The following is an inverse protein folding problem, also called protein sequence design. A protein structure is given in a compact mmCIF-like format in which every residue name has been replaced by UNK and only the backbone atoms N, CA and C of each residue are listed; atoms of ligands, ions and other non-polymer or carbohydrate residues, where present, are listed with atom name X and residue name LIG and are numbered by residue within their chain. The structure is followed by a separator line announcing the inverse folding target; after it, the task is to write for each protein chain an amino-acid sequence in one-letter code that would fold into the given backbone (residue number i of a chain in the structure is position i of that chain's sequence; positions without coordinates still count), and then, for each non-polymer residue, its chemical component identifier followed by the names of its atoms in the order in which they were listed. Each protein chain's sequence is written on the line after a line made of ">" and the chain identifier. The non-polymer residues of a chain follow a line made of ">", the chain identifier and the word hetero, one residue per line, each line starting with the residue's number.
data_IF_975992607559
#
_entry.id   IF_975992607559
#
_cell.length_a   1.000
_cell.length_b   1.000
_cell.length_c   1.000
_cell.angle_alpha   90.00
_cell.angle_beta   90.00
_cell.angle_gamma   90.00
#
_symmetry.space_group_name_H-M   'P 1'
#
loop_
_entity.id
_entity.type
_entity.pdbx_description
1 polymer ?
#
# COMPACT_ATOMS: atom_id res chain seq x y z
N UNK A 1 20.94 10.17 81.59
CA UNK A 1 20.37 11.44 82.01
C UNK A 1 19.46 11.97 80.94
N UNK A 2 18.25 12.07 81.48
CA UNK A 2 17.54 13.32 80.77
C UNK A 2 17.74 13.80 79.61
N UNK A 3 16.55 13.60 78.72
CA UNK A 3 14.98 14.25 78.58
C UNK A 3 15.23 15.27 77.25
N UNK A 4 14.64 14.95 76.60
CA UNK A 4 14.36 15.68 75.22
C UNK A 4 13.24 16.90 75.40
N UNK A 5 12.78 18.18 74.38
CA UNK A 5 12.31 17.54 73.34
C UNK A 5 12.50 19.27 71.89
N UNK A 6 12.32 18.51 71.30
CA UNK A 6 12.58 18.98 69.35
C UNK A 6 11.00 19.12 69.40
N UNK A 7 10.53 20.62 69.60
CA UNK A 7 9.16 21.33 68.96
C UNK A 7 8.76 21.14 67.57
N UNK A 8 7.51 20.33 67.80
CA UNK A 8 6.75 19.87 66.36
C UNK A 8 6.25 20.66 65.47
N UNK A 9 6.87 20.56 64.38
CA UNK A 9 5.88 21.48 63.16
C UNK A 9 5.34 20.27 62.39
N UNK A 10 3.78 20.01 62.24
CA UNK A 10 2.88 19.74 61.97
C UNK A 10 2.52 20.61 60.92
N UNK A 11 3.28 20.13 59.56
CA UNK A 11 2.97 20.06 57.97
C UNK A 11 1.62 18.89 57.84
N UNK A 12 0.85 19.52 57.37
CA UNK A 12 -0.63 18.83 57.11
C UNK A 12 -0.96 17.70 56.11
N UNK A 13 -1.39 16.64 56.20
CA UNK A 13 -1.37 15.16 55.95
C UNK A 13 -2.28 15.50 54.06
N UNK A 14 -2.95 16.42 54.49
CA UNK A 14 -3.75 17.13 53.02
C UNK A 14 -2.68 17.10 51.99
N UNK A 15 -1.29 17.81 52.10
CA UNK A 15 -0.75 17.69 50.28
C UNK A 15 -0.51 16.94 50.27
N UNK A 16 -0.16 15.75 50.45
CA UNK A 16 0.24 14.58 50.09
C UNK A 16 -0.69 13.74 48.92
N UNK A 17 -1.74 14.12 49.64
CA UNK A 17 -2.93 13.72 48.88
C UNK A 17 -3.38 13.97 47.59
N UNK A 18 -3.11 15.09 47.09
CA UNK A 18 -3.55 15.77 46.05
C UNK A 18 -2.11 15.18 45.08
N UNK A 19 -1.50 15.38 45.26
CA UNK A 19 0.27 15.04 44.71
C UNK A 19 -0.43 13.56 43.98
N UNK A 20 -0.71 12.65 44.79
CA UNK A 20 -1.06 10.98 44.17
C UNK A 20 -2.08 11.16 43.18
N UNK A 21 -3.14 12.55 42.84
CA UNK A 21 -4.62 11.88 42.07
C UNK A 21 -4.34 12.10 40.63
N UNK A 22 -3.03 13.33 40.42
CA UNK A 22 -2.51 13.88 39.04
C UNK A 22 -1.78 12.92 38.63
N UNK A 23 -1.04 11.83 38.93
CA UNK A 23 -0.26 10.93 37.96
C UNK A 23 -1.07 9.41 37.67
N UNK A 24 -2.90 9.70 37.90
CA UNK A 24 -3.25 8.12 37.90
C UNK A 24 -4.06 8.93 35.65
N UNK A 25 -3.45 9.93 35.17
CA UNK A 25 -4.00 10.07 34.20
C UNK A 25 -3.32 9.68 32.82
N UNK A 26 -2.31 9.10 32.57
CA UNK A 26 -1.69 9.50 31.27
C UNK A 26 -0.79 7.83 31.07
N UNK A 27 -2.14 6.70 31.90
CA UNK A 27 -1.28 5.25 31.46
C UNK A 27 -1.62 4.85 29.69
N UNK A 28 -0.09 5.09 29.00
CA UNK A 28 -0.77 5.22 27.28
C UNK A 28 -1.33 3.40 26.96
N UNK A 29 -2.30 3.58 26.57
CA UNK A 29 -3.08 2.24 25.64
C UNK A 29 -2.17 1.35 24.62
N UNK A 30 -1.82 0.61 25.17
CA UNK A 30 -0.50 0.12 24.53
C UNK A 30 -1.20 -1.22 23.68
N UNK A 31 -1.79 -1.14 22.03
CA UNK A 31 -2.02 -2.18 21.50
C UNK A 31 -1.08 -3.35 21.49
N UNK A 32 -1.16 -4.42 21.90
CA UNK A 32 0.19 -5.64 22.01
C UNK A 32 -0.63 -6.75 20.64
N UNK A 33 -1.91 -6.23 20.13
CA UNK A 33 -1.94 -7.26 18.87
C UNK A 33 -0.59 -7.10 17.69
N UNK A 34 -0.72 -8.37 16.78
CA UNK A 34 0.49 -7.78 15.35
C UNK A 34 -0.27 -6.52 14.92
N UNK A 35 0.44 -5.41 14.26
CA UNK A 35 0.24 -4.27 13.73
C UNK A 35 -0.56 -4.79 11.86
N UNK A 36 -1.52 -5.00 11.50
CA UNK A 36 -1.58 -5.64 9.93
C UNK A 36 -0.87 -6.89 9.82
N UNK A 37 -1.43 -7.81 10.51
CA UNK A 37 -0.58 -8.91 10.34
C UNK A 37 -1.05 -9.69 9.30
N UNK A 38 0.12 -9.83 8.17
CA UNK A 38 -0.33 -10.78 7.09
C UNK A 38 -0.99 -12.17 7.21
N UNK A 39 -2.43 -12.07 7.36
CA UNK A 39 -2.85 -13.52 7.32
C UNK A 39 -3.04 -13.68 5.86
N UNK A 40 -2.89 -15.16 5.60
CA UNK A 40 -3.98 -15.60 3.98
C UNK A 40 -5.07 -15.55 3.91
N UNK A 41 -5.99 -14.84 3.22
CA UNK A 41 -7.35 -14.77 2.95
C UNK A 41 -8.26 -16.31 3.50
N UNK A 42 -7.37 -17.37 3.83
CA UNK A 42 -7.85 -19.04 4.20
C UNK A 42 -7.90 -18.73 5.34
N UNK A 43 -9.33 -18.92 6.24
CA UNK A 43 -9.27 -19.34 7.73
C UNK A 43 -8.93 -20.42 8.44
N UNK A 44 -8.10 -20.28 9.58
CA UNK A 44 -8.02 -21.52 10.37
C UNK A 44 -8.83 -22.52 9.43
N UNK A 45 -9.81 -22.31 9.98
CA UNK A 45 -10.73 -23.69 9.55
C UNK A 45 -11.27 -23.98 8.11
N UNK A 46 -10.86 -23.13 7.34
CA UNK A 46 -10.89 -23.56 5.83
C UNK A 46 -9.63 -24.11 5.11
N UNK A 47 -8.51 -24.58 5.81
CA UNK A 47 -6.97 -24.44 5.55
C UNK A 47 -7.37 -26.33 4.88
N UNK A 48 -8.05 -27.05 5.46
CA UNK A 48 -8.79 -28.50 5.30
C UNK A 48 -9.13 -28.51 4.10
N UNK A 49 -9.73 -27.38 3.55
CA UNK A 49 -10.60 -27.73 1.69
C UNK A 49 -10.03 -26.31 0.79
N UNK A 50 -9.17 -25.47 1.32
CA UNK A 50 -8.95 -23.85 0.75
C UNK A 50 -7.67 -24.38 0.69
N UNK A 51 -7.03 -23.55 -0.35
CA UNK A 51 -5.50 -23.40 -0.47
C UNK A 51 -5.34 -21.74 -0.97
N UNK A 52 -4.17 -21.26 -0.63
CA UNK A 52 -4.14 -19.84 -1.29
C UNK A 52 -3.14 -20.62 -2.36
N UNK A 53 -3.23 -19.69 -3.32
CA UNK A 53 -2.23 -20.29 -4.32
C UNK A 53 -1.61 -18.71 -5.04
N UNK A 54 -0.52 -18.11 -5.06
CA UNK A 54 0.46 -17.22 -5.11
C UNK A 54 0.43 -16.88 -6.89
N UNK A 55 -0.77 -16.09 -7.68
CA UNK A 55 0.07 -16.11 -9.14
C UNK A 55 0.41 -14.89 -9.57
N UNK A 56 1.75 -14.61 -8.19
CA UNK A 56 2.46 -13.27 -8.42
C UNK A 56 4.08 -14.12 -9.68
N UNK A 57 4.48 -13.04 -10.44
CA UNK A 57 5.49 -13.86 -11.21
C UNK A 57 5.77 -13.07 -12.30
N UNK A 58 6.00 -13.63 -13.53
CA UNK A 58 6.15 -13.07 -14.61
C UNK A 58 5.10 -13.62 -15.61
N UNK A 59 4.17 -12.89 -16.61
CA UNK A 59 3.51 -12.84 -17.51
C UNK A 59 3.71 -12.55 -18.61
N UNK A 60 3.18 -13.59 -20.02
CA UNK A 60 3.23 -12.78 -21.17
C UNK A 60 1.65 -11.82 -20.98
N UNK A 61 2.10 -10.74 -21.84
CA UNK A 61 1.41 -9.80 -22.08
C UNK A 61 0.97 -9.41 -23.82
N UNK A 62 -0.55 -9.16 -23.56
CA UNK A 62 -0.55 -9.31 -24.96
C UNK A 62 -1.19 -7.80 -25.06
N UNK A 63 -1.23 -6.32 -25.61
CA UNK A 63 -1.98 -5.65 -24.99
C UNK A 63 -3.07 -5.19 -26.24
N UNK A 64 -4.14 -4.91 -25.73
CA UNK A 64 -5.41 -4.83 -26.94
C UNK A 64 -5.61 -3.58 -26.66
N UNK A 65 -5.80 -2.26 -27.89
CA UNK A 65 -5.97 -1.25 -27.74
C UNK A 65 -7.90 -1.06 -27.66
N UNK A 66 -7.73 0.12 -26.87
CA UNK A 66 -9.53 -0.31 -26.92
C UNK A 66 -10.07 0.79 -28.06
N UNK A 67 -10.85 0.31 -28.96
CA UNK A 67 -11.49 0.66 -30.14
C UNK A 67 -11.68 2.20 -30.31
N UNK A 68 -11.67 2.39 -31.32
CA UNK A 68 -11.53 4.09 -32.03
C UNK A 68 -13.32 4.79 -31.64
N UNK A 69 -13.65 5.80 -30.57
CA UNK A 69 -14.84 6.04 -30.36
C UNK A 69 -15.21 5.53 -29.40
N UNK A 70 -14.59 4.95 -28.45
CA UNK A 70 -15.25 4.01 -27.13
C UNK A 70 -15.69 5.02 -26.10
N UNK A 71 -17.13 5.14 -26.06
CA UNK A 71 -17.82 6.19 -24.87
C UNK A 71 -17.86 5.46 -23.57
N UNK A 72 -16.31 6.03 -22.93
CA UNK A 72 -16.28 6.21 -21.42
C UNK A 72 -17.45 6.41 -20.51
N UNK A 73 -17.62 5.74 -19.40
CA UNK A 73 -18.36 6.30 -18.27
C UNK A 73 -19.95 5.51 -18.50
N UNK A 74 -20.27 4.40 -19.53
CA UNK A 74 -21.80 4.25 -19.92
C UNK A 74 -21.87 2.88 -19.04
N UNK A 75 -21.15 2.10 -18.80
CA UNK A 75 -21.32 0.64 -17.45
C UNK A 75 -20.70 -0.18 -18.97
N UNK A 76 -20.51 -0.16 -20.23
CA UNK A 76 -20.73 -1.05 -21.49
C UNK A 76 -19.39 -0.90 -21.70
N UNK A 77 -18.75 -2.30 -21.52
CA UNK A 77 -16.75 -2.70 -21.36
C UNK A 77 -16.78 -2.63 -23.23
N UNK A 78 -15.86 -2.28 -23.68
CA UNK A 78 -15.27 -2.71 -24.60
C UNK A 78 -15.53 -4.14 -25.13
N UNK A 79 -14.98 -4.11 -26.38
CA UNK A 79 -14.73 -5.86 -26.80
C UNK A 79 -13.64 -5.92 -26.66
N UNK A 80 -13.15 -7.09 -25.66
CA UNK A 80 -11.74 -7.97 -25.86
C UNK A 80 -11.57 -9.15 -26.80
N UNK A 81 -11.53 -8.94 -28.06
CA UNK A 81 -10.82 -10.40 -28.94
C UNK A 81 -9.87 -11.19 -28.44
N UNK A 82 -10.42 -12.11 -28.52
CA UNK A 82 -9.31 -13.06 -27.95
C UNK A 82 -8.00 -13.14 -28.44
N UNK A 83 -7.30 -13.81 -27.72
CA UNK A 83 -5.68 -13.84 -27.73
C UNK A 83 -5.03 -14.58 -29.03
N UNK A 84 -3.97 -13.61 -29.69
CA UNK A 84 -3.54 -14.17 -30.88
C UNK A 84 -2.11 -14.80 -30.72
N UNK A 85 -1.32 -15.47 -31.24
CA UNK A 85 -0.05 -15.99 -30.57
C UNK A 85 1.00 -15.52 -31.67
N UNK A 86 0.94 -14.28 -32.51
CA UNK A 86 2.17 -13.68 -33.04
C UNK A 86 1.58 -12.20 -32.68
N UNK A 87 0.83 -11.48 -31.13
CA UNK A 87 0.77 -10.82 -30.58
C UNK A 87 1.29 -10.49 -29.39
N UNK A 88 1.39 -10.92 -29.04
CA UNK A 88 2.52 -11.21 -27.39
C UNK A 88 3.55 -10.49 -27.80
N UNK A 89 3.68 -9.37 -26.58
CA UNK A 89 4.93 -8.85 -26.76
C UNK A 89 6.07 -9.30 -26.45
N UNK A 90 7.50 -9.31 -26.62
CA UNK A 90 8.49 -9.67 -26.43
C UNK A 90 8.75 -9.50 -24.62
N UNK A 91 8.23 -8.45 -23.90
CA UNK A 91 8.81 -8.54 -22.75
C UNK A 91 7.57 -8.86 -21.82
N UNK A 92 8.24 -9.50 -20.70
CA UNK A 92 6.67 -10.31 -19.75
C UNK A 92 6.19 -9.21 -18.81
N UNK A 93 5.16 -8.96 -18.43
CA UNK A 93 4.83 -8.49 -17.25
C UNK A 93 4.62 -9.07 -16.26
N UNK A 94 5.34 -8.02 -14.93
CA UNK A 94 5.24 -8.31 -13.54
C UNK A 94 4.52 -8.18 -12.88
N UNK A 95 3.08 -9.10 -12.42
CA UNK A 95 2.20 -9.54 -11.74
C UNK A 95 2.06 -9.41 -10.19
N UNK A 96 1.43 -8.77 -9.02
CA UNK A 96 1.20 -7.36 -9.43
C UNK A 96 1.99 -6.48 -9.89
N UNK A 97 1.34 -5.43 -10.98
CA UNK A 97 1.84 -4.37 -11.53
C UNK A 97 0.99 -2.87 -12.30
N UNK A 98 0.86 -1.70 -11.70
CA UNK A 98 0.14 -1.01 -12.60
C UNK A 98 1.15 -0.43 -13.50
N UNK A 99 0.78 -1.45 -14.89
CA UNK A 99 2.04 -1.07 -16.43
C UNK A 99 2.14 0.37 -16.61
N UNK A 100 0.81 1.32 -16.35
CA UNK A 100 0.32 2.42 -16.58
C UNK A 100 1.08 3.81 -16.20
N UNK A 101 1.01 3.19 -14.62
CA UNK A 101 1.18 4.31 -13.61
C UNK A 101 2.30 5.31 -13.24
N UNK A 102 3.26 4.69 -14.09
CA UNK A 102 4.76 5.45 -14.01
C UNK A 102 3.82 6.82 -15.02
N UNK A 103 3.44 6.92 -15.88
CA UNK A 103 3.05 7.59 -17.07
C UNK A 103 2.69 9.11 -16.53
N UNK A 104 2.04 8.62 -14.85
CA UNK A 104 1.20 9.66 -14.57
C UNK A 104 1.34 10.60 -13.94
N UNK A 105 1.91 12.40 -14.17
CA UNK A 105 2.29 13.30 -13.57
C UNK A 105 3.48 13.79 -14.28
N UNK A 106 3.53 13.12 -15.64
CA UNK A 106 4.65 13.47 -16.48
C UNK A 106 5.69 12.31 -16.30
N UNK A 107 5.63 11.52 -15.14
CA UNK A 107 6.55 10.46 -15.30
C UNK A 107 7.72 10.32 -15.80
N UNK A 108 8.16 9.64 -16.51
CA UNK A 108 9.58 9.80 -17.16
C UNK A 108 10.41 10.78 -18.28
N UNK A 109 9.25 11.79 -17.83
CA UNK A 109 9.92 13.10 -18.42
C UNK A 109 9.80 14.33 -17.44
N UNK A 110 9.87 14.19 -16.13
CA UNK A 110 10.44 14.23 -14.96
C UNK A 110 11.15 13.96 -14.07
N UNK A 111 11.96 14.83 -13.42
CA UNK A 111 13.16 14.98 -12.65
C UNK A 111 14.96 15.59 -13.27
N UNK A 112 15.56 15.39 -12.99
CA UNK A 112 17.03 15.85 -13.66
C UNK A 112 17.27 15.41 -14.62
N UNK A 113 18.01 15.67 -15.91
CA UNK A 113 18.11 15.47 -16.59
C UNK A 113 16.88 15.06 -17.65
N UNK A 114 15.91 15.28 -17.47
CA UNK A 114 14.62 15.07 -18.71
C UNK A 114 14.04 16.91 -18.82
N UNK A 115 12.96 16.51 -19.55
CA UNK A 115 12.37 17.79 -20.03
C UNK A 115 12.07 18.62 -19.26
N UNK A 116 11.17 18.22 -18.15
CA UNK A 116 10.71 18.75 -16.49
C UNK A 116 11.47 18.80 -15.64
N UNK A 117 12.70 19.66 -15.34
CA UNK A 117 14.09 18.62 -15.04
C UNK A 117 13.27 19.32 -13.25
N UNK A 118 12.48 20.19 -12.95
CA UNK A 118 11.74 20.37 -11.72
C UNK A 118 10.19 19.99 -11.42
N UNK A 119 9.97 18.82 -12.27
CA UNK A 119 8.73 18.32 -11.75
C UNK A 119 9.03 17.10 -11.08
N UNK A 120 7.98 16.40 -10.11
CA UNK A 120 8.18 15.46 -9.27
C UNK A 120 8.24 14.24 -10.20
N UNK A 121 9.56 13.29 -9.81
CA UNK A 121 9.65 12.31 -10.17
C UNK A 121 8.54 11.20 -9.85
N UNK A 122 7.89 10.59 -10.47
CA UNK A 122 6.47 9.77 -10.06
C UNK A 122 7.08 8.17 -10.68
N UNK A 123 8.43 8.11 -11.19
CA UNK A 123 8.34 6.48 -11.66
C UNK A 123 8.82 5.61 -9.75
N UNK A 124 7.48 4.89 -9.90
CA UNK A 124 6.85 4.10 -8.74
C UNK A 124 6.96 2.51 -8.76
N UNK A 125 6.66 1.95 -10.02
CA UNK A 125 7.11 0.73 -10.14
C UNK A 125 8.56 0.54 -11.78
N UNK A 126 8.18 -1.06 -11.84
CA UNK A 126 9.12 -1.09 -13.31
C UNK A 126 8.87 -0.41 -14.52
N UNK A 127 9.74 0.06 -15.47
CA UNK A 127 9.38 0.95 -16.38
C UNK A 127 8.94 -0.66 -17.48
N UNK A 128 7.55 -0.19 -18.37
CA UNK A 128 7.72 -1.35 -19.39
C UNK A 128 8.05 -0.52 -20.70
N UNK A 129 7.67 -1.21 -21.71
CA UNK A 129 7.80 -0.46 -23.33
C UNK A 129 6.71 0.67 -23.38
N UNK A 130 7.13 1.76 -23.51
CA UNK A 130 6.67 3.13 -23.67
C UNK A 130 5.10 2.83 -24.19
N UNK A 131 5.10 1.93 -25.41
CA UNK A 131 3.94 1.53 -26.15
C UNK A 131 2.94 1.11 -25.15
N UNK A 132 2.97 0.47 -24.35
CA UNK A 132 2.24 -0.02 -23.16
C UNK A 132 1.04 0.83 -22.32
N UNK A 133 2.21 1.88 -22.45
CA UNK A 133 1.28 3.32 -21.71
C UNK A 133 -0.26 3.69 -21.95
N UNK A 134 -0.25 3.60 -23.45
CA UNK A 134 -1.96 3.58 -24.19
C UNK A 134 -3.07 2.64 -24.42
N UNK A 135 -2.39 1.38 -23.38
CA UNK A 135 -3.51 0.45 -23.52
C UNK A 135 -3.91 0.21 -21.96
N UNK A 136 -5.19 -0.03 -21.86
CA UNK A 136 -6.36 -0.18 -21.47
C UNK A 136 -7.11 -1.42 -20.92
N UNK A 137 -6.50 -2.06 -21.59
CA UNK A 137 -6.99 -3.37 -21.57
C UNK A 137 -5.96 -4.56 -22.43
N UNK A 138 -6.05 -5.68 -21.65
CA UNK A 138 -4.72 -6.93 -22.05
C UNK A 138 -5.39 -8.13 -21.83
N UNK A 139 -4.70 -9.32 -22.79
CA UNK A 139 -4.60 -10.54 -22.35
C UNK A 139 -2.80 -10.97 -21.23
N UNK A 140 -3.31 -11.55 -20.50
CA UNK A 140 -2.89 -12.84 -19.58
C UNK A 140 -2.35 -13.68 -19.68
N UNK A 141 -0.87 -14.38 -20.15
CA UNK A 141 -0.70 -16.19 -19.86
C UNK A 141 0.63 -16.56 -19.28
N UNK A 142 0.51 -17.31 -18.40
CA UNK A 142 1.65 -17.81 -17.89
C UNK A 142 2.08 -19.00 -17.73
#
# INVERSE_FOLDING_TARGET
>A
MNRAPFLWMRLPAAVLAVAWGVLAGNAKTVFKGDFAPQEGRVKPPETAFRREVCLNGLWRFQPVPIPHGYAWDLGIPPELPAPAEDKWDSVPIKIPSPWNANHWGSGPTSGPGTPKPYGPDSVYYPSYPEHWIHYHMAWLAR
#
